data_IF_293577559275
#
_entry.id   IF_293577559275
#
_cell.length_a   1.000
_cell.length_b   1.000
_cell.length_c   1.000
_cell.angle_alpha   90.00
_cell.angle_beta   90.00
_cell.angle_gamma   90.00
#
_symmetry.space_group_name_H-M   'P 1'
#
loop_
_entity.id
_entity.type
_entity.pdbx_description
1 polymer ?
#
# COMPACT_ATOMS: atom_id res chain seq x y z
N UNK A 1 31.20 15.89 0.58
CA UNK A 1 30.19 15.92 2.29
C UNK A 1 29.04 16.85 1.64
N UNK A 2 29.10 17.84 1.21
CA UNK A 2 27.73 18.66 1.22
C UNK A 2 26.69 17.65 0.26
N UNK A 3 27.39 17.51 -1.20
CA UNK A 3 26.36 16.68 -1.68
C UNK A 3 25.79 15.62 -1.38
N UNK A 4 26.03 14.18 -0.61
CA UNK A 4 25.90 13.68 0.18
C UNK A 4 24.67 13.79 0.85
N UNK A 5 24.96 14.94 1.07
CA UNK A 5 23.84 15.41 2.29
C UNK A 5 22.68 15.87 1.38
N UNK A 6 22.85 16.53 0.30
CA UNK A 6 21.52 16.37 -0.97
C UNK A 6 21.14 15.39 -1.34
N UNK A 7 21.66 13.97 -1.91
CA UNK A 7 21.11 13.22 -1.97
C UNK A 7 20.47 12.38 -1.01
N UNK A 8 20.90 12.23 0.18
CA UNK A 8 20.17 12.33 1.55
C UNK A 8 18.86 12.99 1.52
N UNK A 9 18.65 13.92 1.29
CA UNK A 9 17.40 14.46 1.10
C UNK A 9 16.27 14.43 0.35
N UNK A 10 16.99 13.99 -1.18
CA UNK A 10 16.21 13.45 -1.97
C UNK A 10 15.62 11.98 -1.80
N UNK A 11 16.12 11.28 -1.48
CA UNK A 11 15.92 9.96 -0.43
C UNK A 11 15.00 9.89 0.80
N UNK A 12 15.17 10.68 1.08
CA UNK A 12 13.98 10.96 2.22
C UNK A 12 13.07 11.93 2.01
N UNK A 13 12.42 12.14 1.46
CA UNK A 13 11.43 12.52 0.57
C UNK A 13 10.53 11.25 0.39
N UNK A 14 9.59 11.62 0.93
CA UNK A 14 8.40 10.15 0.73
C UNK A 14 6.78 10.67 0.86
N UNK A 15 6.15 9.72 0.33
CA UNK A 15 4.81 10.07 0.69
C UNK A 15 4.24 8.91 1.07
N UNK A 16 2.80 8.88 1.59
CA UNK A 16 1.96 8.42 2.42
C UNK A 16 0.99 7.85 1.14
N UNK A 17 0.84 6.82 0.99
CA UNK A 17 -0.13 6.34 -0.03
C UNK A 17 -1.40 5.40 0.91
N UNK A 18 -2.53 5.67 0.50
CA UNK A 18 -3.80 5.44 1.49
C UNK A 18 -4.53 4.28 0.30
N UNK A 19 -4.37 3.14 0.48
CA UNK A 19 -4.83 2.16 -1.33
C UNK A 19 -5.95 1.04 -0.20
N UNK A 20 -6.92 1.19 -1.03
CA UNK A 20 -7.85 0.72 -0.88
C UNK A 20 -7.83 -0.81 -1.97
N UNK A 21 -7.89 -2.06 -1.33
CA UNK A 21 -7.84 -3.05 -1.28
C UNK A 21 -9.29 -4.22 -1.21
N UNK A 22 -9.95 -4.66 -2.24
CA UNK A 22 -11.22 -5.30 -2.09
C UNK A 22 -10.82 -6.66 -2.50
N UNK A 23 -11.40 -7.11 -1.44
CA UNK A 23 -11.52 -8.85 -1.77
C UNK A 23 -12.63 -9.42 -2.46
N UNK A 24 -12.11 -10.19 -3.42
CA UNK A 24 -12.71 -11.11 -3.98
C UNK A 24 -14.18 -11.63 -3.80
N UNK A 25 -14.12 -11.77 -2.69
CA UNK A 25 -15.39 -13.33 -1.95
C UNK A 25 -15.67 -12.66 -0.52
N UNK A 26 -16.23 -12.63 0.12
CA UNK A 26 -16.35 -12.50 1.64
C UNK A 26 -15.75 -13.99 2.40
N UNK A 27 -15.77 -15.07 1.47
CA UNK A 27 -15.11 -16.29 2.35
C UNK A 27 -13.80 -15.59 2.61
N UNK A 28 -13.08 -14.96 1.76
CA UNK A 28 -11.56 -14.21 2.30
C UNK A 28 -11.30 -13.82 3.60
N UNK A 29 -10.88 -14.45 4.38
CA UNK A 29 -10.08 -13.93 5.78
C UNK A 29 -9.28 -12.60 5.63
N UNK A 30 -9.87 -11.55 6.50
CA UNK A 30 -9.62 -10.38 6.05
C UNK A 30 -7.43 -10.25 6.74
N UNK A 31 -8.01 -11.45 8.07
CA UNK A 31 -6.71 -11.45 8.76
C UNK A 31 -5.77 -12.04 7.50
N UNK A 32 -5.89 -12.88 6.90
CA UNK A 32 -5.05 -13.48 5.55
C UNK A 32 -4.48 -12.68 4.67
N UNK A 33 -5.32 -12.02 4.01
CA UNK A 33 -5.32 -10.78 3.47
C UNK A 33 -4.24 -9.92 3.62
N UNK A 34 -4.60 -9.26 5.06
CA UNK A 34 -3.52 -8.25 5.32
C UNK A 34 -2.64 -8.70 5.32
N UNK A 35 -2.14 -10.59 6.25
CA UNK A 35 -0.78 -10.67 6.07
C UNK A 35 -0.57 -11.13 4.55
N UNK A 36 -0.71 -11.30 3.83
CA UNK A 36 0.01 -11.40 2.30
C UNK A 36 0.13 -9.86 1.84
N UNK A 37 -0.75 -9.40 1.49
CA UNK A 37 -0.79 -7.93 1.47
C UNK A 37 0.91 -7.59 1.86
N UNK A 38 1.22 -7.73 3.57
CA UNK A 38 2.12 -7.65 3.90
C UNK A 38 3.24 -8.03 3.73
N UNK A 39 3.59 -9.62 3.52
CA UNK A 39 4.41 -9.80 2.84
C UNK A 39 4.95 -9.93 1.81
N UNK A 40 3.96 -9.49 1.09
CA UNK A 40 4.40 -9.33 -0.66
C UNK A 40 4.68 -7.97 -1.43
N UNK A 41 4.81 -6.66 -0.14
CA UNK A 41 5.49 -5.67 -0.05
C UNK A 41 7.11 -5.61 0.21
N UNK A 42 7.88 -4.72 -0.72
CA UNK A 42 8.95 -5.11 -0.86
C UNK A 42 9.68 -4.15 0.28
N UNK A 43 10.82 -4.76 0.37
CA UNK A 43 11.53 -3.77 1.85
C UNK A 43 11.39 -2.22 1.99
N UNK A 44 11.92 -1.94 0.41
CA UNK A 44 11.67 0.10 0.92
C UNK A 44 10.46 0.20 1.07
N UNK A 45 9.33 -0.35 1.00
CA UNK A 45 7.77 -0.06 1.11
C UNK A 45 7.74 0.00 2.39
N UNK A 46 6.94 0.52 3.19
CA UNK A 46 7.13 0.46 4.83
C UNK A 46 5.57 0.18 4.81
N UNK A 47 4.12 -0.51 5.61
CA UNK A 47 3.45 -0.95 6.08
C UNK A 47 3.12 0.21 6.80
N UNK A 48 2.58 0.98 7.35
CA UNK A 48 1.88 2.30 8.08
C UNK A 48 1.14 1.59 9.06
N UNK A 49 0.18 1.41 8.14
CA UNK A 49 -0.98 0.38 9.31
C UNK A 49 -2.00 -0.07 8.10
N UNK A 50 -3.20 -0.59 8.36
CA UNK A 50 -4.24 -1.14 7.88
C UNK A 50 -5.05 -0.57 8.50
N UNK A 51 -6.38 -0.29 7.57
CA UNK A 51 -7.96 -0.10 8.50
C UNK A 51 -8.54 -1.13 7.46
N UNK A 52 -9.97 -1.01 8.53
CA UNK A 52 -10.88 -1.95 7.91
C UNK A 52 -11.93 -0.98 7.50
N UNK A 53 -12.46 -1.61 6.30
CA UNK A 53 -13.55 -0.61 5.93
C UNK A 53 -14.42 -1.37 5.48
N UNK A 54 -16.36 -1.58 6.14
CA UNK A 54 -17.12 -2.30 5.36
C UNK A 54 -17.93 -2.21 4.54
N UNK A 55 -18.21 -2.59 3.18
CA UNK A 55 -18.37 -1.99 2.15
C UNK A 55 -19.91 -3.44 2.38
N UNK A 56 -20.36 -3.26 0.96
CA UNK A 56 -21.98 -3.41 0.68
C UNK A 56 -21.66 -4.92 0.50
N UNK A 57 -22.15 -5.91 1.04
CA UNK A 57 -22.37 -7.57 0.89
C UNK A 57 -22.26 -7.90 1.84
N UNK A 58 -21.27 -7.43 3.19
CA UNK A 58 -20.83 -8.57 4.26
C UNK A 58 -19.24 -8.50 3.44
N UNK A 59 -19.09 -7.78 2.52
CA UNK A 59 -17.61 -7.48 2.12
C UNK A 59 -16.53 -6.73 3.28
N UNK A 60 -15.22 -6.91 3.61
CA UNK A 60 -14.59 -5.93 3.85
C UNK A 60 -13.61 -5.64 3.42
N UNK A 61 -13.10 -4.05 3.27
CA UNK A 61 -12.44 -3.82 2.16
C UNK A 61 -11.05 -3.44 2.88
N UNK A 62 -9.76 -3.84 3.06
CA UNK A 62 -8.77 -3.11 3.44
C UNK A 62 -8.12 -1.72 3.11
N UNK A 63 -7.58 -0.40 4.30
CA UNK A 63 -6.88 0.33 3.38
C UNK A 63 -5.32 0.24 4.23
N UNK A 64 -4.68 0.24 3.00
CA UNK A 64 -3.27 0.06 3.40
C UNK A 64 -2.72 1.53 3.47
N UNK A 65 -2.17 1.72 4.62
CA UNK A 65 -1.33 2.98 4.34
C UNK A 65 0.18 3.00 4.32
N UNK A 66 1.08 3.31 3.36
CA UNK A 66 1.64 2.99 2.59
C UNK A 66 2.76 3.98 2.81
N UNK A 67 4.24 3.96 3.23
CA UNK A 67 4.89 4.81 3.08
C UNK A 67 6.06 4.79 1.99
N UNK A 68 6.06 5.09 0.92
CA UNK A 68 7.34 4.84 -0.10
C UNK A 68 7.93 6.47 -0.70
N UNK A 69 8.92 6.05 -1.34
CA UNK A 69 9.75 6.79 -1.89
C UNK A 69 9.04 7.69 -2.84
N UNK A 70 9.02 9.05 -2.70
CA UNK A 70 8.47 9.96 -3.85
C UNK A 70 9.31 10.15 -5.41
N UNK A 71 9.06 8.79 -5.55
CA UNK A 71 10.01 8.57 -6.77
C UNK A 71 8.82 8.64 -7.90
N UNK A 72 8.87 8.74 -8.92
CA UNK A 72 8.54 8.49 -10.47
C UNK A 72 6.60 7.28 -10.23
N UNK A 73 7.28 6.23 -10.58
CA UNK A 73 6.65 4.90 -11.09
C UNK A 73 6.25 3.68 -9.67
N UNK A 74 7.17 4.47 -8.52
CA UNK A 74 7.19 3.64 -6.95
C UNK A 74 5.68 2.83 -6.47
N UNK A 75 4.63 4.02 -6.63
CA UNK A 75 3.46 3.75 -6.08
C UNK A 75 2.85 2.99 -7.59
N UNK A 76 3.00 2.74 -8.61
CA UNK A 76 2.33 1.88 -9.67
C UNK A 76 2.95 0.89 -9.28
N UNK A 77 4.14 0.45 -9.11
CA UNK A 77 4.73 -0.96 -8.65
C UNK A 77 3.68 -1.29 -7.44
N UNK A 78 3.53 -0.86 -6.56
CA UNK A 78 2.92 -1.12 -5.21
C UNK A 78 1.56 -1.65 -5.51
N UNK A 79 0.92 -0.99 -6.08
CA UNK A 79 -0.58 -1.24 -6.70
C UNK A 79 -0.27 -2.56 -7.63
N UNK A 80 0.72 -2.60 -8.39
CA UNK A 80 0.81 -3.49 -8.91
C UNK A 80 0.99 -5.16 -8.16
N UNK A 81 1.75 -4.90 -8.00
CA UNK A 81 2.34 -5.88 -6.05
C UNK A 81 0.94 -6.61 -5.54
N UNK A 82 0.00 -5.17 -5.41
CA UNK A 82 -0.77 -6.13 -4.39
C UNK A 82 -1.30 -6.27 -5.23
N UNK A 83 -2.02 -5.88 -6.46
CA UNK A 83 -3.09 -6.34 -7.19
C UNK A 83 -3.20 -7.86 -7.40
N UNK A 84 -1.55 -8.34 -7.52
CA UNK A 84 -1.22 -9.59 -7.87
C UNK A 84 -1.78 -10.64 -6.80
N UNK A 85 -1.88 -10.35 -5.41
CA UNK A 85 -1.85 -11.15 -4.22
C UNK A 85 -3.23 -11.57 -4.40
N UNK A 86 -3.45 -12.69 -4.03
CA UNK A 86 -4.57 -14.31 -3.95
C UNK A 86 -5.92 -13.33 -3.10
N UNK A 87 -6.58 -13.30 -3.36
CA UNK A 87 -7.82 -12.67 -3.15
C UNK A 87 -8.08 -11.44 -3.08
N UNK A 88 -7.59 -10.83 -3.72
CA UNK A 88 -7.55 -9.43 -4.17
C UNK A 88 -8.14 -8.80 -5.05
N UNK A 89 -9.20 -8.30 -5.58
CA UNK A 89 -9.98 -8.38 -6.73
C UNK A 89 -10.02 -6.91 -7.21
N UNK A 90 -9.82 -5.92 -6.60
CA UNK A 90 -9.17 -4.28 -7.02
C UNK A 90 -8.12 -3.97 -6.08
N UNK A 91 -7.77 -2.99 -6.90
CA UNK A 91 -6.93 -2.11 -5.91
C UNK A 91 -7.54 -0.75 -6.71
N UNK A 92 -7.56 0.40 -5.29
CA UNK A 92 -7.66 2.06 -5.62
C UNK A 92 -6.81 2.52 -4.98
N UNK A 93 -6.04 3.61 -5.18
CA UNK A 93 -5.44 4.74 -4.40
C UNK A 93 -6.12 5.96 -4.12
N UNK A 94 -6.53 5.98 -2.61
CA UNK A 94 -7.67 6.86 -2.62
C UNK A 94 -6.81 8.34 -1.56
N UNK A 95 -6.27 8.29 -1.40
CA UNK A 95 -5.05 9.49 -0.71
C UNK A 95 -3.65 9.28 -1.36
N UNK A 96 -2.76 10.37 -1.53
CA UNK A 96 -1.23 10.63 -1.79
C UNK A 96 -1.00 11.67 -1.09
N UNK A 97 -0.30 11.77 -0.16
CA UNK A 97 0.32 13.36 0.32
C UNK A 97 1.84 12.87 1.09
N UNK A 98 2.43 14.22 0.86
CA UNK A 98 4.10 14.01 1.50
C UNK A 98 3.70 13.94 2.74
N UNK A 99 4.71 13.46 2.96
CA UNK A 99 5.33 13.59 4.58
C UNK A 99 6.05 15.04 4.78
#
# INVERSE_FOLDING_TARGET
>A
MRFYRAIDVILMAKIVASIKIFPEDIIISKDELQEAVRKALPENISLYKIDEEPIAFGLVALIAHVILPETGDELEKVEEIIRKVKGVSTVETILVRRI
#
